data_IF_544274627881
#
_entry.id   IF_544274627881
#
_cell.length_a   1.000
_cell.length_b   1.000
_cell.length_c   1.000
_cell.angle_alpha   90.00
_cell.angle_beta   90.00
_cell.angle_gamma   90.00
#
_symmetry.space_group_name_H-M   'P 1'
#
loop_
_entity.id
_entity.type
_entity.pdbx_description
1 polymer ?
#
# COMPACT_ATOMS: atom_id res chain seq x y z
N UNK A 1 37.60 -6.16 3.66
CA UNK A 1 37.97 -6.62 2.20
C UNK A 1 37.76 -7.67 1.88
N UNK A 2 36.89 -8.28 0.96
CA UNK A 2 36.78 -9.11 -0.16
C UNK A 2 35.64 -9.16 -0.57
N UNK A 3 35.04 -8.27 -1.71
CA UNK A 3 33.53 -8.15 -2.28
C UNK A 3 33.42 -10.21 -2.83
N UNK A 4 32.83 -10.47 -2.22
CA UNK A 4 32.02 -11.86 -3.02
C UNK A 4 32.08 -11.50 -4.52
N UNK A 5 32.16 -11.99 -5.38
CA UNK A 5 31.96 -11.55 -6.91
C UNK A 5 30.25 -12.75 -7.65
N UNK A 6 29.77 -11.62 -7.98
CA UNK A 6 28.19 -12.13 -8.52
C UNK A 6 28.32 -13.44 -9.09
N UNK A 7 27.62 -13.79 -9.00
CA UNK A 7 27.30 -15.41 -9.50
C UNK A 7 26.93 -15.17 -11.51
N UNK A 8 27.83 -16.40 -12.06
CA UNK A 8 27.45 -16.68 -13.51
C UNK A 8 25.78 -16.97 -13.76
N UNK A 9 24.91 -16.50 -15.03
CA UNK A 9 23.74 -16.52 -14.91
C UNK A 9 23.87 -18.32 -15.88
N UNK A 10 22.81 -19.04 -15.63
CA UNK A 10 22.90 -20.55 -16.14
C UNK A 10 22.68 -20.29 -17.56
N UNK A 11 22.88 -21.25 -18.18
CA UNK A 11 22.98 -21.20 -19.67
C UNK A 11 21.64 -22.29 -19.92
N UNK A 12 20.93 -21.63 -21.01
CA UNK A 12 19.60 -21.86 -21.57
C UNK A 12 19.82 -22.99 -22.65
N UNK A 13 19.60 -24.22 -22.27
CA UNK A 13 19.07 -25.02 -23.65
C UNK A 13 18.14 -24.51 -24.27
N UNK A 14 17.76 -24.60 -25.54
CA UNK A 14 16.83 -24.45 -26.64
C UNK A 14 15.83 -25.46 -26.69
N UNK A 15 14.68 -24.42 -26.24
CA UNK A 15 13.40 -25.01 -26.07
C UNK A 15 12.69 -24.56 -26.63
N UNK A 16 11.76 -24.47 -27.64
CA UNK A 16 10.65 -24.17 -28.02
C UNK A 16 9.33 -23.77 -27.10
N UNK A 17 9.24 -22.94 -25.94
CA UNK A 17 7.46 -23.15 -25.27
C UNK A 17 7.83 -21.37 -24.76
N UNK A 18 6.82 -20.63 -24.62
CA UNK A 18 6.43 -19.11 -24.26
C UNK A 18 6.91 -19.57 -23.24
N UNK A 19 7.54 -18.15 -22.11
CA UNK A 19 8.45 -18.35 -21.05
C UNK A 19 7.48 -18.49 -19.54
N UNK A 20 7.56 -19.17 -18.99
CA UNK A 20 6.88 -19.35 -17.53
C UNK A 20 6.50 -18.02 -17.57
N UNK A 21 5.03 -17.22 -17.28
CA UNK A 21 4.81 -15.82 -16.35
C UNK A 21 5.73 -15.77 -15.24
N UNK A 22 6.64 -15.16 -15.54
CA UNK A 22 7.34 -14.40 -14.09
C UNK A 22 6.71 -14.02 -13.37
N UNK A 23 6.37 -15.48 -12.32
CA UNK A 23 5.79 -14.44 -10.78
C UNK A 23 6.47 -13.87 -10.19
N UNK A 24 6.21 -12.51 -10.31
CA UNK A 24 6.25 -11.37 -9.51
C UNK A 24 6.88 -11.73 -8.06
N UNK A 25 7.16 -11.85 -6.92
CA UNK A 25 7.68 -12.26 -5.70
C UNK A 25 5.95 -11.81 -5.06
N UNK A 26 5.24 -13.12 -5.35
CA UNK A 26 4.06 -13.17 -3.97
C UNK A 26 4.43 -12.26 -2.54
N UNK A 27 4.02 -11.05 -2.31
CA UNK A 27 4.41 -10.69 -0.93
C UNK A 27 3.50 -11.41 -0.17
N UNK A 28 3.70 -11.72 1.26
CA UNK A 28 2.97 -12.77 2.52
C UNK A 28 1.55 -12.53 2.52
N UNK A 29 0.81 -13.06 1.68
CA UNK A 29 -0.87 -12.63 2.00
C UNK A 29 -1.38 -12.81 2.52
N UNK A 30 -0.97 -11.27 3.48
CA UNK A 30 -1.36 -10.66 4.96
C UNK A 30 -2.81 -9.86 4.50
N UNK A 31 -3.66 -9.17 5.38
CA UNK A 31 -4.47 -8.42 5.03
C UNK A 31 -4.18 -7.63 4.02
N UNK A 32 -5.37 -7.08 3.46
CA UNK A 32 -5.33 -5.66 2.78
C UNK A 32 -6.54 -4.98 2.66
N UNK A 33 -6.21 -3.57 2.36
CA UNK A 33 -7.18 -2.43 2.02
C UNK A 33 -6.81 -1.95 1.31
N UNK A 34 -8.02 -1.50 -0.25
CA UNK A 34 -7.33 -0.73 -0.90
C UNK A 34 -8.87 0.22 -1.15
N UNK A 35 -9.16 1.37 -1.03
CA UNK A 35 -10.23 2.58 -1.68
C UNK A 35 -9.84 3.56 -2.78
N UNK A 36 -10.42 3.41 -3.50
CA UNK A 36 -9.82 3.82 -4.73
C UNK A 36 -11.59 4.73 -5.61
N UNK A 37 -11.05 6.05 -6.03
CA UNK A 37 -11.77 7.10 -6.89
C UNK A 37 -11.35 7.60 -8.05
N UNK A 38 -11.86 8.34 -8.88
CA UNK A 38 -11.75 8.40 -10.31
C UNK A 38 -9.99 9.18 -10.25
N UNK A 39 -9.75 9.87 -8.88
CA UNK A 39 -8.25 10.48 -9.08
C UNK A 39 -7.53 9.72 -8.63
N UNK A 40 -7.81 9.50 -6.81
CA UNK A 40 -7.20 9.19 -5.74
C UNK A 40 -7.19 7.40 -5.46
N UNK A 41 -6.13 6.87 -4.79
CA UNK A 41 -6.16 5.42 -4.44
C UNK A 41 -5.72 5.53 -2.70
N UNK A 42 -5.95 5.12 -1.77
CA UNK A 42 -4.92 4.22 -0.83
C UNK A 42 -5.11 2.71 -0.73
N UNK A 43 -4.06 2.39 -0.21
CA UNK A 43 -3.69 1.05 -0.40
C UNK A 43 -2.62 0.72 0.97
N UNK A 44 -3.33 -0.31 1.63
CA UNK A 44 -2.73 -0.37 2.75
C UNK A 44 -2.47 -1.97 3.10
N UNK A 45 -1.13 -2.47 3.06
CA UNK A 45 -0.83 -4.21 2.44
C UNK A 45 0.65 -4.34 3.59
N UNK A 46 0.86 -5.57 3.58
CA UNK A 46 2.23 -5.54 3.78
C UNK A 46 3.24 -4.95 3.88
N UNK A 47 3.50 -4.01 2.49
CA UNK A 47 4.80 -3.56 2.27
C UNK A 47 4.67 -1.79 2.98
N UNK A 48 3.38 -1.60 3.08
CA UNK A 48 2.96 -0.37 3.94
C UNK A 48 1.41 -0.01 3.77
N UNK A 49 1.57 1.91 3.36
CA UNK A 49 0.61 2.59 3.13
C UNK A 49 0.70 3.45 1.89
N UNK A 50 0.05 3.16 0.45
CA UNK A 50 0.36 3.92 -0.44
C UNK A 50 -1.01 5.36 -0.80
N UNK A 51 -0.04 6.39 -1.37
CA UNK A 51 -0.90 6.99 -1.75
C UNK A 51 -0.90 7.67 -3.17
N UNK A 52 -1.86 7.54 -3.99
CA UNK A 52 -2.05 7.57 -5.15
C UNK A 52 -3.20 8.89 -5.53
N UNK A 53 -2.59 10.01 -5.78
CA UNK A 53 -3.26 11.54 -5.93
C UNK A 53 -3.18 11.97 -7.72
N UNK A 54 -3.88 11.55 -8.48
CA UNK A 54 -3.53 12.17 -9.80
C UNK A 54 -2.62 10.80 -10.22
N UNK A 55 -1.33 11.79 -10.95
CA UNK A 55 -0.19 11.36 -11.46
C UNK A 55 0.84 11.20 -10.92
N UNK A 56 1.21 11.02 -8.98
CA UNK A 56 1.78 11.15 -7.80
C UNK A 56 1.39 9.84 -7.15
N UNK A 57 2.47 9.12 -7.38
CA UNK A 57 2.33 7.89 -6.28
C UNK A 57 3.19 7.98 -5.14
N UNK A 58 2.91 7.90 -4.08
CA UNK A 58 3.86 7.96 -2.66
C UNK A 58 4.22 6.68 -2.15
N UNK A 59 4.75 6.04 -1.87
CA UNK A 59 5.08 4.72 -0.91
C UNK A 59 5.27 5.07 0.74
N UNK A 60 4.75 4.43 1.93
CA UNK A 60 5.01 4.77 2.81
C UNK A 60 5.34 3.34 3.76
N UNK A 61 6.69 2.60 3.60
CA UNK A 61 6.88 1.69 4.28
C UNK A 61 6.27 1.41 5.81
N UNK A 62 6.55 0.00 6.57
CA UNK A 62 5.93 0.56 7.81
C UNK A 62 7.13 1.45 8.54
N UNK A 63 8.46 0.89 8.63
CA UNK A 63 9.25 1.15 9.25
C UNK A 63 9.28 3.09 9.77
N UNK A 64 8.92 3.58 7.95
CA UNK A 64 8.76 4.96 7.88
C UNK A 64 7.72 5.58 8.35
N UNK A 65 6.53 5.28 9.13
CA UNK A 65 5.22 5.42 9.28
C UNK A 65 5.26 5.31 10.76
N UNK A 66 5.14 7.10 11.56
CA UNK A 66 4.96 6.92 12.95
C UNK A 66 3.71 6.51 13.57
N UNK A 67 2.48 7.25 12.23
CA UNK A 67 0.91 6.78 12.68
C UNK A 67 0.14 7.25 11.51
N UNK A 68 -1.01 6.28 11.48
CA UNK A 68 -1.85 6.37 10.83
C UNK A 68 -3.03 6.89 11.23
N UNK A 69 -3.85 8.34 10.97
CA UNK A 69 -5.01 8.50 10.94
C UNK A 69 -5.75 8.66 10.16
N UNK A 70 -7.17 8.08 10.56
CA UNK A 70 -8.52 8.23 9.48
C UNK A 70 -9.60 8.61 10.65
N UNK A 71 -10.56 9.37 9.21
CA UNK A 71 -11.09 10.15 9.45
C UNK A 71 -12.66 9.93 8.07
N UNK A 72 -14.09 10.56 8.52
CA UNK A 72 -14.48 10.61 7.13
C UNK A 72 -14.37 12.32 6.94
N UNK A 73 -14.68 12.80 5.82
CA UNK A 73 -14.77 13.63 5.67
C UNK A 73 -15.87 14.60 6.02
N UNK A 74 -15.58 15.89 6.55
CA UNK A 74 -16.47 16.56 7.49
C UNK A 74 -17.86 16.56 6.16
N UNK A 75 -18.32 16.22 5.23
CA UNK A 75 -19.89 16.07 4.35
C UNK A 75 -20.25 14.51 4.45
N UNK A 76 -19.04 13.43 5.18
CA UNK A 76 -19.55 11.85 5.36
C UNK A 76 -19.01 11.14 3.98
N UNK A 77 -18.87 12.07 2.86
CA UNK A 77 -18.52 11.11 1.23
C UNK A 77 -17.61 10.70 1.13
N UNK A 78 -16.32 10.84 1.68
CA UNK A 78 -14.91 10.46 1.64
C UNK A 78 -14.41 10.34 2.78
N UNK A 79 -13.54 9.17 2.38
CA UNK A 79 -11.86 8.41 3.35
C UNK A 79 -11.28 9.76 3.44
N UNK A 80 -10.80 10.17 4.62
CA UNK A 80 -9.36 10.89 4.69
C UNK A 80 -8.43 10.33 6.13
N UNK A 81 -7.17 9.83 4.97
CA UNK A 81 -6.31 8.86 5.54
C UNK A 81 -4.96 10.34 5.74
N UNK A 82 -4.68 9.58 6.67
CA UNK A 82 -2.91 10.47 6.61
C UNK A 82 -2.01 9.97 7.60
N UNK A 83 -0.97 10.26 7.31
CA UNK A 83 0.34 9.36 7.52
C UNK A 83 0.94 10.44 7.91
N UNK A 84 1.76 10.06 9.31
CA UNK A 84 2.56 11.10 10.14
C UNK A 84 3.79 9.96 10.00
N UNK A 85 4.35 10.90 9.13
CA UNK A 85 6.12 10.19 9.00
C UNK A 85 6.82 9.98 10.46
N UNK A 86 8.07 9.26 10.15
CA UNK A 86 8.88 9.31 11.44
C UNK A 86 9.53 10.50 11.67
N UNK A 87 9.81 11.19 10.33
CA UNK A 87 10.76 12.45 10.56
C UNK A 87 9.63 13.33 11.16
N UNK A 88 8.22 13.45 11.29
CA UNK A 88 7.26 14.29 11.79
C UNK A 88 6.01 14.95 10.69
N UNK A 89 7.11 14.66 9.43
CA UNK A 89 5.74 15.26 8.28
C UNK A 89 4.75 14.15 8.13
N UNK A 90 3.32 15.19 7.72
CA UNK A 90 1.90 14.60 7.60
C UNK A 90 1.71 14.51 5.90
N UNK A 91 1.21 13.70 5.87
CA UNK A 91 1.06 13.25 4.25
C UNK A 91 -0.61 13.18 4.09
N UNK A 92 -1.70 13.56 3.38
CA UNK A 92 -3.13 12.97 3.43
C UNK A 92 -3.35 12.86 2.13
N UNK A 93 -4.37 11.60 2.02
CA UNK A 93 -4.73 11.41 1.08
C UNK A 93 -6.35 11.08 1.03
N UNK A 94 -7.46 11.30 0.16
CA UNK A 94 -8.80 11.37 0.04
C UNK A 94 -9.52 11.31 -0.73
N UNK A 95 -10.05 9.68 -0.16
CA UNK A 95 -11.08 9.18 -1.74
C UNK A 95 -12.04 9.25 -1.24
N UNK A 96 -12.95 9.41 -2.42
CA UNK A 96 -13.96 9.20 -2.39
C UNK A 96 -15.10 8.23 -2.09
N UNK A 97 -16.42 7.94 -1.64
CA UNK A 97 -16.94 6.98 -1.52
C UNK A 97 -18.07 6.70 -2.22
N UNK A 98 -18.21 6.31 -3.29
CA UNK A 98 -19.57 6.38 -4.20
C UNK A 98 -19.69 4.73 -4.25
N UNK A 99 -21.55 3.93 -3.87
CA UNK A 99 -21.95 4.79 -3.06
C UNK A 99 -21.93 4.85 -1.10
N UNK A 100 -22.60 5.31 -0.32
CA UNK A 100 -22.41 6.19 0.34
C UNK A 100 -22.52 4.66 1.23
N UNK A 101 -22.95 3.67 1.52
CA UNK A 101 -22.42 2.54 2.61
C UNK A 101 -21.06 2.12 1.93
N UNK A 102 -20.34 2.30 1.03
CA UNK A 102 -19.14 1.81 1.00
C UNK A 102 -18.07 2.26 1.73
N UNK A 103 -18.29 3.73 2.30
CA UNK A 103 -17.89 4.62 3.29
C UNK A 103 -17.61 3.68 4.83
N UNK A 104 -18.97 2.92 4.76
CA UNK A 104 -19.48 2.64 6.26
C UNK A 104 -18.68 0.90 6.13
N UNK A 105 -18.44 0.33 5.50
CA UNK A 105 -17.41 -0.54 4.71
C UNK A 105 -16.22 -0.14 5.03
N UNK A 106 -15.76 0.50 4.85
CA UNK A 106 -14.51 1.04 5.06
C UNK A 106 -13.71 1.30 6.27
N UNK A 107 -14.38 1.44 7.16
CA UNK A 107 -13.76 1.91 7.94
C UNK A 107 -13.28 0.39 9.45
N UNK A 108 -14.40 -0.62 9.39
CA UNK A 108 -13.98 -1.62 10.09
C UNK A 108 -12.88 -2.22 8.95
N UNK A 109 -12.53 -2.49 8.11
CA UNK A 109 -11.78 -3.06 7.12
C UNK A 109 -10.26 -2.48 7.58
N UNK A 110 -10.25 -1.04 7.39
CA UNK A 110 -8.87 0.11 7.31
C UNK A 110 -8.79 -0.65 8.84
N UNK A 111 -9.46 -0.42 9.69
CA UNK A 111 -8.89 -0.61 11.18
C UNK A 111 -8.60 -1.57 11.54
N UNK A 112 -9.29 -3.29 11.16
CA UNK A 112 -8.57 -4.76 10.96
C UNK A 112 -7.14 -4.61 10.24
N UNK A 113 -6.88 -3.77 9.51
CA UNK A 113 -5.56 -4.31 8.56
C UNK A 113 -4.56 -3.11 8.73
N UNK A 114 -4.84 -2.09 9.63
CA UNK A 114 -3.94 -1.26 10.59
C UNK A 114 -3.86 -2.07 11.88
N UNK A 115 -4.29 -2.60 12.51
CA UNK A 115 -4.98 -3.33 13.30
C UNK A 115 -3.78 -4.53 13.65
N UNK A 116 -3.33 -5.08 12.30
CA UNK A 116 -2.56 -6.39 11.66
C UNK A 116 -0.79 -5.66 11.70
N UNK A 117 -1.12 -4.83 10.87
CA UNK A 117 0.45 -4.60 10.55
C UNK A 117 0.84 -3.33 11.71
N UNK A 118 0.42 -2.53 12.68
CA UNK A 118 0.86 -1.48 13.52
C UNK A 118 1.40 -1.26 13.21
N UNK A 119 2.15 -0.06 13.08
CA UNK A 119 3.51 0.91 12.81
C UNK A 119 4.21 1.24 13.91
N UNK A 120 5.32 0.69 14.03
CA UNK A 120 6.17 0.26 14.79
C UNK A 120 6.27 1.75 15.81
N UNK A 121 5.61 1.85 17.29
CA UNK A 121 5.20 2.58 18.02
C UNK A 121 6.69 3.34 18.36
#
# INVERSE_FOLDING_TARGET
>A
MTEQPPPPPPSTPPGFGPPPPQYAPQQPAGPDFTAVDKHNAIVVDAAGVAFEMYDITVDFPWPEIRSVHYKPSPNGKALMVAVVHVDGQVYECVVTARPKDRLQSWFPQLAWVLGHYRPTG
#
